data_IF_309290534448
#
_entry.id   IF_309290534448
#
_cell.length_a   1.000
_cell.length_b   1.000
_cell.length_c   1.000
_cell.angle_alpha   90.00
_cell.angle_beta   90.00
_cell.angle_gamma   90.00
#
_symmetry.space_group_name_H-M   'P 1'
#
loop_
_entity.id
_entity.type
_entity.pdbx_description
1 polymer ?
#
# COMPACT_ATOMS: atom_id res chain seq x y z
N UNK A 1 5.13 -15.29 -22.49
CA UNK A 1 4.99 -14.06 -21.42
C UNK A 1 5.48 -14.50 -20.21
N UNK A 2 6.38 -14.26 -19.62
CA UNK A 2 7.37 -14.61 -18.52
C UNK A 2 5.90 -14.46 -17.03
N UNK A 3 5.66 -15.90 -16.85
CA UNK A 3 4.35 -15.63 -15.56
C UNK A 3 4.69 -14.85 -14.70
N UNK A 4 4.46 -13.48 -14.53
CA UNK A 4 4.61 -12.79 -13.33
C UNK A 4 3.82 -13.96 -11.97
N UNK A 5 4.75 -13.85 -11.11
CA UNK A 5 4.58 -14.49 -9.65
C UNK A 5 3.07 -13.35 -8.80
N UNK A 6 1.93 -14.15 -8.89
CA UNK A 6 0.78 -13.06 -7.87
C UNK A 6 1.20 -13.23 -6.06
N UNK A 7 0.85 -12.13 -5.28
CA UNK A 7 1.42 -12.35 -4.19
C UNK A 7 -0.21 -11.55 -3.22
N UNK A 8 -1.11 -12.31 -2.82
CA UNK A 8 -2.27 -11.61 -2.05
C UNK A 8 -2.12 -11.49 -0.82
N UNK A 9 -1.94 -9.92 -0.82
CA UNK A 9 -2.41 -9.22 0.54
C UNK A 9 -3.83 -8.70 1.18
N UNK A 10 -3.85 -8.73 2.35
CA UNK A 10 -5.09 -8.08 3.16
C UNK A 10 -6.15 -7.37 2.25
N UNK A 11 -5.29 -5.97 1.83
CA UNK A 11 -6.12 -4.50 0.95
C UNK A 11 -5.04 -4.93 -0.33
N UNK A 12 -3.81 -5.82 -0.76
CA UNK A 12 -3.23 -5.20 -2.45
C UNK A 12 -3.15 -6.39 -2.88
N UNK A 13 -3.17 -6.90 -3.99
CA UNK A 13 -2.75 -8.22 -4.40
C UNK A 13 -1.52 -7.26 -5.46
N UNK A 14 -0.29 -8.13 -5.55
CA UNK A 14 0.89 -7.72 -5.89
C UNK A 14 1.36 -8.61 -7.10
N UNK A 15 1.14 -8.17 -8.30
CA UNK A 15 1.80 -9.04 -9.65
C UNK A 15 3.64 -8.39 -9.85
N UNK A 16 4.50 -9.60 -9.99
CA UNK A 16 5.97 -9.10 -9.84
C UNK A 16 6.06 -9.11 -11.50
N UNK A 17 6.87 -8.27 -12.09
CA UNK A 17 7.53 -8.51 -13.13
C UNK A 17 9.07 -7.98 -13.85
N UNK A 18 9.44 -9.00 -12.74
CA UNK A 18 11.07 -8.41 -13.14
C UNK A 18 11.25 -7.40 -11.87
N UNK A 19 12.26 -6.34 -12.14
CA UNK A 19 12.15 -5.36 -11.42
C UNK A 19 11.71 -4.55 -11.09
N UNK A 20 10.18 -4.50 -11.68
CA UNK A 20 8.84 -3.75 -11.75
C UNK A 20 7.73 -4.67 -10.77
N UNK A 21 6.79 -3.98 -10.14
CA UNK A 21 5.98 -4.53 -9.68
C UNK A 21 4.48 -3.72 -9.65
N UNK A 22 3.55 -4.86 -10.52
CA UNK A 22 2.06 -3.89 -10.30
C UNK A 22 1.27 -3.92 -8.72
N UNK A 23 1.03 -3.15 -8.03
CA UNK A 23 -0.03 -3.11 -6.67
C UNK A 23 -1.22 -2.71 -7.11
N UNK A 24 -2.34 -3.80 -7.25
CA UNK A 24 -3.22 -3.49 -7.44
C UNK A 24 -4.45 -3.79 -5.82
N UNK A 25 -4.28 -2.28 -5.51
CA UNK A 25 -5.43 -2.12 -4.61
C UNK A 25 -7.00 -2.39 -4.77
N UNK A 26 -7.44 -3.36 -3.60
CA UNK A 26 -8.54 -3.77 -3.74
C UNK A 26 -9.78 -3.15 -2.62
N UNK A 27 -11.05 -3.62 -3.06
CA UNK A 27 -12.21 -3.34 -2.03
C UNK A 27 -12.13 -3.94 -1.04
N UNK A 28 -11.39 -4.74 -0.65
CA UNK A 28 -11.56 -5.49 0.21
C UNK A 28 -11.09 -4.46 1.56
N UNK A 29 -12.04 -5.05 2.77
CA UNK A 29 -11.87 -4.03 4.03
C UNK A 29 -11.99 -5.41 5.11
N UNK A 30 -10.33 -5.17 6.09
CA UNK A 30 -10.51 -6.39 6.68
C UNK A 30 -9.94 -5.68 8.11
N UNK A 31 -10.28 -5.87 9.18
CA UNK A 31 -9.79 -5.93 10.58
C UNK A 31 -10.08 -6.72 11.17
N UNK A 32 -9.36 -6.95 12.84
CA UNK A 32 -9.17 -8.50 13.46
C UNK A 32 -8.50 -9.75 12.79
N UNK A 33 -7.84 -9.33 12.11
CA UNK A 33 -7.66 -10.46 11.05
C UNK A 33 -8.59 -11.39 10.16
N UNK A 34 -10.03 -10.76 9.84
CA UNK A 34 -10.66 -11.00 9.07
C UNK A 34 -11.03 -9.85 7.91
N UNK A 35 -11.42 -10.62 6.98
CA UNK A 35 -12.42 -9.57 5.25
C UNK A 35 -13.58 -10.16 6.24
N UNK A 36 -13.77 -8.45 6.50
CA UNK A 36 -15.24 -8.32 6.73
C UNK A 36 -16.59 -8.02 5.69
N UNK A 37 -15.77 -7.11 5.12
CA UNK A 37 -16.63 -6.85 3.30
C UNK A 37 -16.24 -6.39 1.96
N UNK A 38 -16.29 -6.22 1.58
CA UNK A 38 -16.15 -5.19 -0.11
C UNK A 38 -16.74 -3.76 -0.33
N UNK A 39 -15.80 -2.86 0.52
CA UNK A 39 -16.33 -1.79 0.18
C UNK A 39 -16.66 -1.02 -1.42
N UNK A 40 -17.35 -0.48 -2.12
CA UNK A 40 -17.25 -0.13 -3.34
C UNK A 40 -16.25 1.36 -3.46
N UNK A 41 -15.31 1.30 -4.42
CA UNK A 41 -14.30 2.18 -4.86
C UNK A 41 -13.07 2.32 -3.63
N UNK A 42 -12.82 1.73 -2.27
CA UNK A 42 -12.39 1.58 -1.27
C UNK A 42 -10.75 1.78 -1.72
N UNK A 43 -10.80 0.81 -3.08
CA UNK A 43 -9.30 0.49 -3.37
C UNK A 43 -8.85 1.85 -4.43
N UNK A 44 -9.59 2.15 -5.03
CA UNK A 44 -9.41 3.87 -5.92
C UNK A 44 -9.12 4.74 -5.12
N UNK A 45 -9.74 5.53 -4.02
CA UNK A 45 -9.47 6.33 -3.03
C UNK A 45 -8.14 5.83 -2.13
N UNK A 46 -7.84 4.62 -1.84
CA UNK A 46 -6.54 4.39 -0.93
C UNK A 46 -5.27 4.74 -1.77
N UNK A 47 -5.34 3.77 -3.13
CA UNK A 47 -4.83 3.95 -4.44
C UNK A 47 -3.98 5.57 -4.74
N UNK A 48 -5.12 6.14 -4.93
CA UNK A 48 -5.29 7.62 -5.17
C UNK A 48 -4.67 8.66 -4.11
N UNK A 49 -4.81 8.49 -2.83
CA UNK A 49 -4.77 8.77 -1.72
C UNK A 49 -3.30 8.29 -1.51
N UNK A 50 -2.45 7.47 -1.95
CA UNK A 50 -1.33 6.92 -1.99
C UNK A 50 -0.42 7.78 -2.58
N UNK A 51 -0.95 7.99 -3.93
CA UNK A 51 -0.02 8.29 -5.23
C UNK A 51 0.05 9.71 -5.16
N UNK A 52 -0.76 10.31 -4.49
CA UNK A 52 -0.92 12.13 -3.79
C UNK A 52 0.39 12.02 -2.91
N UNK A 53 0.08 11.60 -2.02
CA UNK A 53 1.62 11.89 -0.67
C UNK A 53 3.13 11.23 -1.38
N UNK A 54 3.09 10.10 -2.68
CA UNK A 54 4.24 9.91 -3.39
C UNK A 54 4.80 11.12 -3.92
N UNK A 55 3.76 12.34 -4.87
CA UNK A 55 4.07 13.14 -5.28
C UNK A 55 4.41 13.99 -4.66
N UNK A 56 3.53 14.37 -3.28
CA UNK A 56 3.51 15.68 -2.52
C UNK A 56 5.60 15.15 -1.33
N UNK A 57 6.04 14.19 -1.34
CA UNK A 57 7.17 13.44 -0.78
C UNK A 57 8.16 13.88 -1.48
N UNK A 58 7.99 13.63 -2.62
CA UNK A 58 9.16 13.37 -3.92
C UNK A 58 10.35 14.29 -3.50
N UNK A 59 10.00 15.48 -3.48
CA UNK A 59 11.57 16.70 -3.40
C UNK A 59 12.28 15.99 -1.99
N UNK A 60 11.58 15.53 -1.09
CA UNK A 60 12.23 14.61 0.43
C UNK A 60 13.12 13.56 0.08
N UNK A 61 12.72 12.49 -0.39
CA UNK A 61 13.46 11.75 -0.78
C UNK A 61 12.70 11.06 -2.10
N UNK A 62 13.69 10.40 -2.83
CA UNK A 62 13.09 9.12 -3.97
C UNK A 62 12.27 7.96 -2.94
N UNK A 63 11.17 8.01 -3.95
CA UNK A 63 10.37 6.68 -4.01
C UNK A 63 9.94 5.75 -4.92
N UNK A 64 9.45 4.58 -5.07
CA UNK A 64 9.38 3.31 -5.46
C UNK A 64 7.84 3.63 -6.76
N UNK A 65 7.18 4.55 -6.70
CA UNK A 65 6.34 4.21 -7.64
C UNK A 65 6.53 5.14 -9.31
N UNK A 66 6.20 4.89 -9.98
CA UNK A 66 6.29 5.05 -11.91
C UNK A 66 5.79 5.64 -12.23
N UNK A 67 4.15 4.95 -12.14
CA UNK A 67 3.41 5.73 -12.54
C UNK A 67 1.91 4.81 -12.56
N UNK A 68 0.92 5.59 -12.55
CA UNK A 68 -0.73 5.25 -12.06
C UNK A 68 -1.35 4.98 -13.37
N UNK A 69 -1.01 3.68 -14.20
CA UNK A 69 -2.52 3.72 -15.27
C UNK A 69 -3.52 3.43 -15.07
N UNK A 70 -3.71 3.19 -13.99
CA UNK A 70 -5.57 3.19 -13.62
C UNK A 70 -5.63 3.31 -12.05
N UNK A 71 -7.00 3.76 -11.70
CA UNK A 71 -7.63 4.28 -10.28
C UNK A 71 -7.03 3.51 -9.05
N UNK A 72 -7.03 2.20 -9.38
CA UNK A 72 -7.20 1.12 -8.63
C UNK A 72 -5.26 0.40 -8.80
N UNK A 73 -4.46 0.94 -9.80
CA UNK A 73 -3.10 0.14 -9.89
C UNK A 73 -1.74 1.31 -10.00
N UNK A 74 -0.69 1.34 -8.34
CA UNK A 74 0.49 1.75 -9.19
C UNK A 74 1.69 0.67 -9.44
N UNK A 75 1.85 1.15 -10.59
CA UNK A 75 3.35 0.69 -11.26
C UNK A 75 4.74 0.94 -10.38
N UNK A 76 5.00 0.07 -9.58
CA UNK A 76 6.07 0.52 -8.90
C UNK A 76 7.41 -0.06 -9.25
N UNK A 77 8.98 0.28 -8.78
CA UNK A 77 9.89 -0.47 -8.72
C UNK A 77 9.87 -1.53 -7.30
N UNK A 78 10.71 -2.58 -7.91
CA UNK A 78 10.61 -3.53 -6.89
C UNK A 78 11.78 -3.40 -5.79
N UNK A 79 11.19 -3.62 -4.23
CA UNK A 79 12.26 -3.03 -3.52
C UNK A 79 12.19 -4.49 -2.84
N UNK A 80 13.55 -4.43 -2.13
CA UNK A 80 13.41 -5.16 -0.33
C UNK A 80 13.16 -4.70 0.81
N UNK A 81 12.14 -5.15 0.87
CA UNK A 81 11.49 -5.04 2.23
C UNK A 81 11.97 -5.23 3.72
N UNK A 82 12.52 -3.87 4.13
CA UNK A 82 13.17 -3.31 5.36
C UNK A 82 11.98 -4.29 6.76
N UNK A 83 11.95 -5.38 7.31
CA UNK A 83 10.69 -5.60 7.52
C UNK A 83 10.49 -4.66 8.97
N UNK A 84 10.15 -3.37 9.04
CA UNK A 84 10.44 -2.18 9.99
C UNK A 84 9.25 -1.88 9.85
N UNK A 85 8.52 -1.74 10.76
CA UNK A 85 7.39 -0.34 10.37
C UNK A 85 7.56 1.22 11.39
N UNK A 86 7.78 2.17 10.37
CA UNK A 86 8.16 3.22 11.64
C UNK A 86 6.54 4.17 11.67
N UNK A 87 6.49 4.18 13.18
CA UNK A 87 5.49 4.96 13.26
C UNK A 87 5.70 6.23 13.95
N UNK A 88 4.69 7.30 13.32
CA UNK A 88 4.85 8.59 13.74
C UNK A 88 4.12 9.28 14.65
N UNK A 89 3.89 10.02 15.76
CA UNK A 89 2.97 10.47 16.48
C UNK A 89 2.80 11.65 16.51
N UNK A 90 2.11 12.63 16.19
CA UNK A 90 1.35 13.98 16.54
C UNK A 90 1.12 14.11 17.59
N UNK A 91 0.00 13.26 17.86
CA UNK A 91 -1.00 13.37 19.29
C UNK A 91 -0.63 11.92 19.55
N UNK A 92 -0.86 12.11 20.89
CA UNK A 92 -1.19 10.48 21.45
C UNK A 92 -2.88 10.13 21.48
N UNK A 93 -2.30 8.68 20.63
CA UNK A 93 -3.70 7.92 20.39
C UNK A 93 -3.51 7.03 19.94
N UNK A 94 -4.44 5.65 20.14
CA UNK A 94 -4.58 4.23 20.07
C UNK A 94 -4.67 3.42 21.10
N UNK A 95 -5.24 2.01 20.60
CA UNK A 95 -5.64 1.41 21.50
C UNK A 95 -4.24 0.01 21.15
N UNK A 96 -3.66 -0.32 20.54
CA UNK A 96 -2.54 -1.34 20.37
C UNK A 96 -1.21 -1.18 20.99
N UNK A 97 -0.47 -2.29 21.00
CA UNK A 97 0.53 -2.16 22.03
C UNK A 97 1.92 -0.62 21.15
N UNK A 98 1.62 -0.54 20.32
CA UNK A 98 1.99 0.66 19.60
C UNK A 98 1.90 1.92 20.06
N UNK A 99 1.26 2.38 20.90
CA UNK A 99 0.39 3.50 21.28
C UNK A 99 1.05 3.90 22.91
N UNK A 100 1.24 5.25 22.62
CA UNK A 100 2.69 5.94 23.85
C UNK A 100 2.11 5.42 25.07
N UNK A 101 0.68 5.31 25.73
CA UNK A 101 0.19 5.02 26.59
C UNK A 101 0.03 3.51 27.61
N UNK A 102 0.15 2.57 26.41
CA UNK A 102 0.75 1.59 26.89
C UNK A 102 2.20 0.98 26.83
#
# INVERSE_FOLDING_TARGET
>A
MSGGTKRTGKVRDQYNFGDKVALITTDRQSAFDRVLASIPFKGQVLNLTSAWWFEQTKHIIPNQVISVPDPNVTLAKKCDVFPIEFVVRGYITGSTSTSLWT
#
